data_IF_849810860959
#
_entry.id   IF_849810860959
#
_cell.length_a   1.000
_cell.length_b   1.000
_cell.length_c   1.000
_cell.angle_alpha   90.00
_cell.angle_beta   90.00
_cell.angle_gamma   90.00
#
_symmetry.space_group_name_H-M   'P 1'
#
loop_
_entity.id
_entity.type
_entity.pdbx_description
1 polymer ?
#
# COMPACT_ATOMS: atom_id res chain seq x y z
N UNK A 1 -9.05 14.64 -10.90
CA UNK A 1 -8.06 13.84 -10.71
C UNK A 1 -7.63 12.77 -11.71
N UNK A 2 -6.22 12.50 -11.74
CA UNK A 2 -5.70 12.13 -12.98
C UNK A 2 -4.77 11.17 -12.40
N UNK A 3 -4.36 9.66 -12.59
CA UNK A 3 -3.67 8.54 -12.63
C UNK A 3 -2.67 8.17 -13.86
N UNK A 4 -1.79 7.95 -13.04
CA UNK A 4 -0.97 7.74 -14.45
C UNK A 4 0.42 6.78 -14.04
N UNK A 5 1.05 6.26 -14.63
CA UNK A 5 2.46 4.90 -13.99
C UNK A 5 3.48 5.82 -13.91
N UNK A 6 4.20 5.98 -13.00
CA UNK A 6 5.24 6.69 -12.63
C UNK A 6 6.89 5.68 -12.87
N UNK A 7 7.35 6.58 -14.04
CA UNK A 7 8.91 6.08 -14.04
C UNK A 7 9.77 6.53 -13.27
N UNK A 8 10.20 7.37 -12.74
CA UNK A 8 10.63 7.72 -11.24
C UNK A 8 10.18 7.90 -9.77
N UNK A 9 9.74 6.66 -9.10
CA UNK A 9 9.28 6.80 -8.09
C UNK A 9 9.82 7.61 -7.17
N UNK A 10 10.96 7.59 -6.78
CA UNK A 10 11.79 8.27 -5.83
C UNK A 10 11.92 9.68 -5.47
N UNK A 11 11.57 9.98 -6.75
CA UNK A 11 11.21 11.52 -7.16
C UNK A 11 9.86 12.19 -5.81
N UNK A 12 9.08 10.94 -5.70
CA UNK A 12 8.14 10.95 -4.41
C UNK A 12 8.30 10.12 -3.02
N UNK A 13 9.62 10.26 -3.03
CA UNK A 13 10.66 9.27 -1.67
C UNK A 13 9.49 10.03 -0.42
N UNK A 14 9.37 11.29 -0.01
CA UNK A 14 8.51 11.70 1.05
C UNK A 14 7.16 11.41 1.37
N UNK A 15 6.76 11.02 0.16
CA UNK A 15 4.94 10.27 0.03
C UNK A 15 4.98 8.72 0.51
N UNK A 16 6.34 8.29 -0.40
CA UNK A 16 6.16 6.97 0.14
C UNK A 16 6.51 6.78 1.27
N UNK A 17 7.47 7.70 2.79
CA UNK A 17 8.11 7.55 3.21
C UNK A 17 6.35 7.51 4.54
N UNK A 18 5.33 8.39 3.78
CA UNK A 18 4.41 8.44 5.10
C UNK A 18 3.38 7.00 4.97
N UNK A 19 4.34 6.07 4.34
CA UNK A 19 2.99 4.64 4.58
C UNK A 19 4.38 3.58 5.27
N UNK A 20 5.65 4.01 4.62
CA UNK A 20 6.74 3.14 5.29
C UNK A 20 7.80 3.99 5.73
N UNK A 21 7.85 4.05 6.91
CA UNK A 21 9.24 4.77 7.52
C UNK A 21 10.82 4.66 7.12
N UNK A 22 11.00 3.35 6.20
CA UNK A 22 12.17 3.13 6.43
C UNK A 22 12.46 2.94 4.92
N UNK A 23 13.37 3.27 4.05
CA UNK A 23 13.73 3.90 2.75
C UNK A 23 14.52 2.70 2.54
N UNK A 24 15.36 1.94 3.25
CA UNK A 24 15.34 0.58 2.70
C UNK A 24 15.16 -0.54 2.44
N UNK A 25 13.43 -0.67 3.24
CA UNK A 25 12.60 -1.04 2.73
C UNK A 25 11.73 -1.04 1.83
N UNK A 26 11.71 0.34 1.40
CA UNK A 26 11.10 0.70 0.10
C UNK A 26 12.01 0.39 -1.23
N UNK A 27 13.21 0.48 -0.54
CA UNK A 27 14.35 0.11 -2.09
C UNK A 27 14.20 -1.39 -1.96
N UNK A 28 13.92 -2.29 -1.32
CA UNK A 28 13.73 -3.57 -1.59
C UNK A 28 12.41 -4.12 -2.67
N UNK A 29 11.39 -3.55 -2.83
CA UNK A 29 10.05 -3.53 -3.51
C UNK A 29 10.04 -2.81 -4.75
N UNK A 30 10.62 -1.63 -4.66
CA UNK A 30 10.10 -0.53 -5.31
C UNK A 30 10.72 -0.85 -6.41
N UNK A 31 12.07 -1.37 -7.21
CA UNK A 31 12.40 -2.08 -8.58
C UNK A 31 11.40 -2.58 -9.12
N UNK A 32 10.74 -3.51 -8.45
CA UNK A 32 10.02 -4.53 -8.53
C UNK A 32 8.70 -4.57 -8.78
N UNK A 33 8.46 -2.96 -8.62
CA UNK A 33 7.01 -2.24 -8.41
C UNK A 33 6.25 -1.67 -9.94
N UNK A 34 5.34 -2.25 -10.00
CA UNK A 34 4.43 -0.61 -10.81
C UNK A 34 4.18 0.22 -9.47
N UNK A 35 3.99 1.69 -10.41
CA UNK A 35 3.88 2.73 -9.48
C UNK A 35 2.84 3.54 -10.13
N UNK A 36 1.84 4.03 -9.38
CA UNK A 36 1.08 4.85 -9.82
C UNK A 36 0.66 5.79 -8.95
N UNK A 37 0.67 6.92 -9.94
CA UNK A 37 0.56 8.59 -9.09
C UNK A 37 -1.08 9.02 -9.44
N UNK A 38 -1.22 9.53 -8.35
CA UNK A 38 -2.80 10.51 -8.59
C UNK A 38 -2.65 12.06 -8.34
N UNK A 39 -3.09 13.02 -9.32
CA UNK A 39 -2.38 14.02 -9.87
C UNK A 39 -3.79 14.83 -9.89
N UNK A 40 -3.62 16.09 -8.81
CA UNK A 40 -4.93 17.21 -9.16
C UNK A 40 -4.09 18.38 -9.82
N UNK A 41 -4.17 18.32 -10.86
CA UNK A 41 -3.41 19.27 -11.70
C UNK A 41 -1.97 19.07 -11.89
N UNK A 42 -1.12 19.82 -11.69
CA UNK A 42 0.58 19.61 -11.39
C UNK A 42 1.04 18.52 -10.24
N UNK A 43 -0.01 18.71 -9.36
CA UNK A 43 0.32 18.51 -8.43
C UNK A 43 0.29 16.47 -8.10
N UNK A 44 1.07 15.90 -7.10
CA UNK A 44 0.90 14.60 -6.90
C UNK A 44 0.37 14.04 -5.50
N UNK A 45 -0.94 14.19 -5.65
CA UNK A 45 -1.53 13.91 -3.51
C UNK A 45 -1.14 12.72 -3.19
N UNK A 46 -0.95 11.24 -4.12
CA UNK A 46 -1.54 9.93 -3.53
C UNK A 46 -0.21 9.33 -4.30
N UNK A 47 0.08 8.45 -4.01
CA UNK A 47 1.24 7.23 -4.80
C UNK A 47 0.66 5.48 -3.90
N UNK A 48 0.34 5.14 -5.08
CA UNK A 48 0.67 3.60 -4.81
C UNK A 48 1.57 2.60 -5.68
N UNK A 49 2.20 1.33 -5.09
CA UNK A 49 3.46 0.76 -5.59
C UNK A 49 2.65 -0.61 -5.37
N UNK A 50 3.09 -1.56 -6.38
CA UNK A 50 2.48 -2.73 -6.15
C UNK A 50 3.07 -3.92 -7.23
N UNK A 51 3.46 -5.21 -6.57
CA UNK A 51 4.38 -5.80 -7.35
C UNK A 51 3.58 -7.07 -7.46
N UNK A 52 3.92 -7.85 -8.42
CA UNK A 52 3.91 -9.54 -8.49
C UNK A 52 4.59 -10.33 -7.32
N UNK A 53 4.91 -10.85 -6.88
CA UNK A 53 4.86 -11.82 -5.69
C UNK A 53 5.23 -13.24 -5.44
N UNK A 54 4.05 -13.63 -6.39
CA UNK A 54 3.90 -15.36 -6.66
C UNK A 54 3.11 -15.36 -7.82
N UNK A 55 2.77 -16.72 -8.63
CA UNK A 55 1.89 -16.82 -10.08
C UNK A 55 0.78 -16.42 -9.75
N UNK A 56 0.23 -15.66 -10.29
CA UNK A 56 -1.21 -14.74 -10.37
C UNK A 56 -1.60 -13.91 -9.05
N UNK A 57 -0.38 -13.48 -8.73
CA UNK A 57 -0.58 -12.68 -7.47
C UNK A 57 0.17 -11.72 -7.10
N UNK A 58 -0.19 -10.71 -6.69
CA UNK A 58 0.08 -9.12 -6.48
C UNK A 58 -0.18 -8.27 -4.98
N UNK A 59 1.20 -8.14 -4.40
CA UNK A 59 0.25 -7.21 -3.75
C UNK A 59 0.60 -5.49 -3.45
N UNK A 60 0.05 -5.00 -3.21
CA UNK A 60 0.41 -3.66 -2.78
C UNK A 60 1.29 -3.16 -1.52
N UNK A 61 2.43 -2.84 -2.04
CA UNK A 61 3.84 -2.66 -0.87
C UNK A 61 3.89 -1.49 -0.26
N UNK A 62 3.05 -0.04 -0.77
CA UNK A 62 3.01 0.82 -0.58
C UNK A 62 1.16 1.85 -0.78
N UNK A 63 0.88 2.44 -0.21
CA UNK A 63 0.15 3.38 -0.54
C UNK A 63 0.10 4.28 0.49
N UNK A 64 0.01 5.72 -0.15
CA UNK A 64 0.25 6.85 0.85
C UNK A 64 -0.48 8.10 -0.39
N UNK A 65 -0.94 8.68 0.74
CA UNK A 65 -1.68 9.97 0.18
C UNK A 65 -1.69 11.31 1.11
N UNK A 66 -1.11 12.28 0.87
CA UNK A 66 -1.21 13.89 1.04
C UNK A 66 -2.41 14.12 2.30
N UNK A 67 -1.81 14.38 3.23
CA UNK A 67 -2.54 14.62 4.70
C UNK A 67 -3.59 15.54 4.70
N UNK A 68 -3.44 16.53 3.52
CA UNK A 68 -4.82 17.51 3.39
C UNK A 68 -5.51 16.81 2.74
N UNK A 69 -5.66 15.74 1.51
CA UNK A 69 -5.92 14.61 0.97
C UNK A 69 -6.93 13.19 1.09
N UNK A 70 -6.08 12.84 2.87
CA UNK A 70 -7.19 12.26 3.24
C UNK A 70 -8.20 12.50 3.32
N UNK A 71 -8.73 11.15 3.49
CA UNK A 71 -10.43 11.48 3.84
C UNK A 71 -11.53 11.84 2.69
N UNK A 72 -10.38 11.97 1.55
CA UNK A 72 -11.47 12.62 0.27
C UNK A 72 -11.61 11.63 -1.01
N UNK A 73 -11.68 9.97 -0.98
CA UNK A 73 -11.42 8.99 -1.80
C UNK A 73 -10.05 8.94 -2.31
N UNK A 74 -8.99 9.57 -2.44
CA UNK A 74 -7.69 9.44 -3.23
C UNK A 74 -7.32 7.66 -2.82
N UNK A 75 -6.79 7.39 -2.32
CA UNK A 75 -6.51 5.82 -1.84
C UNK A 75 -7.70 4.88 -2.24
N UNK A 76 -8.97 4.81 -1.69
CA UNK A 76 -9.60 3.78 -2.70
C UNK A 76 -9.67 4.12 -4.29
N UNK A 77 -9.69 5.57 -4.60
CA UNK A 77 -9.46 5.33 -6.06
C UNK A 77 -7.85 4.56 -6.37
N UNK A 78 -7.23 5.00 -5.52
CA UNK A 78 -5.78 4.24 -5.90
C UNK A 78 -5.62 2.71 -6.44
N UNK A 79 -6.72 2.54 -4.77
CA UNK A 79 -6.52 1.06 -4.62
C UNK A 79 -7.82 0.37 -5.89
N UNK A 80 -8.50 1.10 -6.55
CA UNK A 80 -9.36 1.11 -7.62
C UNK A 80 -8.53 0.76 -9.07
N UNK A 81 -7.53 1.86 -9.57
CA UNK A 81 -6.97 1.55 -10.53
C UNK A 81 -5.96 0.63 -10.64
N UNK A 82 -5.58 0.21 -9.56
CA UNK A 82 -4.42 -1.26 -9.37
C UNK A 82 -5.58 -2.38 -9.85
N UNK A 83 -6.73 -2.59 -9.00
CA UNK A 83 -7.63 -3.54 -9.69
C UNK A 83 -7.53 -3.41 -10.93
N UNK A 84 -7.81 -2.98 -11.95
CA UNK A 84 -8.24 -2.22 -13.44
C UNK A 84 -7.17 -3.12 -13.79
N UNK A 85 -5.57 -2.80 -13.35
CA UNK A 85 -4.78 -3.18 -14.42
C UNK A 85 -4.04 -4.60 -13.81
N UNK A 86 -5.08 -5.18 -13.28
CA UNK A 86 -4.95 -7.03 -12.86
C UNK A 86 -5.69 -7.74 -13.53
N UNK A 87 -5.18 -8.85 -14.44
CA UNK A 87 -6.08 -9.91 -15.15
C UNK A 87 -7.28 -10.70 -14.26
N UNK A 88 -8.42 -10.97 -14.63
CA UNK A 88 -9.11 -11.20 -13.72
C UNK A 88 -8.76 -12.92 -13.33
N UNK A 89 -9.15 -12.98 -12.40
CA UNK A 89 -8.96 -14.22 -11.18
C UNK A 89 -7.25 -13.77 -10.69
N UNK A 90 -6.79 -13.01 -10.89
CA UNK A 90 -5.79 -12.95 -9.93
C UNK A 90 -5.89 -12.08 -8.39
N UNK A 91 -5.04 -12.75 -7.66
CA UNK A 91 -5.09 -12.22 -6.09
C UNK A 91 -4.35 -11.07 -6.24
N UNK A 92 -4.73 -10.49 -5.25
CA UNK A 92 -4.14 -8.67 -4.98
C UNK A 92 -4.36 -8.96 -3.54
N UNK A 93 -3.20 -8.80 -2.64
CA UNK A 93 -2.45 -8.86 -1.53
C UNK A 93 -2.45 -7.85 -1.14
N UNK A 94 -2.80 -6.89 0.32
CA UNK A 94 -1.98 -5.76 1.38
C UNK A 94 -1.54 -5.95 2.68
N UNK A 95 -0.61 -5.64 3.33
CA UNK A 95 -0.67 -5.67 4.51
C UNK A 95 -0.43 -4.51 5.35
N UNK A 96 -0.97 -4.68 6.53
CA UNK A 96 -0.96 -3.14 7.52
C UNK A 96 -0.32 -4.12 8.61
N UNK A 97 -0.11 -2.91 10.00
CA UNK A 97 0.13 -3.01 11.15
C UNK A 97 -0.86 -3.92 11.34
N UNK A 98 -1.51 -4.48 12.73
CA UNK A 98 -2.80 -5.28 13.75
C UNK A 98 -3.22 -4.22 14.39
N UNK A 99 -2.15 -3.18 14.73
CA UNK A 99 -2.53 -1.86 15.55
C UNK A 99 -3.42 -0.84 14.86
N UNK A 100 -3.28 -0.78 13.23
CA UNK A 100 -3.37 0.24 12.27
C UNK A 100 -5.04 -0.34 11.88
N UNK A 101 -5.98 0.07 13.16
CA UNK A 101 -7.39 -0.71 12.97
C UNK A 101 -7.84 0.57 11.90
N UNK A 102 -7.28 1.79 11.67
CA UNK A 102 -8.05 2.40 10.58
C UNK A 102 -7.79 2.13 8.93
N UNK A 103 -6.32 1.73 8.57
CA UNK A 103 -5.69 0.94 7.67
C UNK A 103 -6.86 -0.34 7.59
N UNK A 104 -7.22 -1.09 8.62
CA UNK A 104 -7.78 -2.61 8.36
C UNK A 104 -9.28 -2.29 7.84
N UNK A 105 -9.83 -1.37 8.38
CA UNK A 105 -11.40 -1.01 7.88
C UNK A 105 -11.07 -0.17 6.29
N UNK A 106 -10.35 0.92 5.86
CA UNK A 106 -10.29 1.21 4.82
C UNK A 106 -9.81 0.33 4.02
N UNK A 107 -8.98 -0.80 4.14
CA UNK A 107 -9.07 -2.01 3.25
C UNK A 107 -10.16 -2.97 3.21
N UNK A 108 -10.91 -3.16 4.23
CA UNK A 108 -11.98 -4.11 4.45
C UNK A 108 -12.87 -3.62 3.55
N UNK A 109 -13.17 -2.41 3.05
CA UNK A 109 -14.01 -1.50 2.82
C UNK A 109 -13.58 -1.23 1.35
N UNK A 110 -12.36 -1.71 1.14
CA UNK A 110 -12.00 -1.76 -0.71
C UNK A 110 -12.19 -3.19 -1.16
N UNK A 111 -12.72 -3.89 -0.19
CA UNK A 111 -13.32 -5.47 -0.67
C UNK A 111 -11.99 -6.32 -0.35
N UNK A 112 -10.82 -6.40 0.78
CA UNK A 112 -10.54 -6.91 0.71
C UNK A 112 -10.94 -7.82 2.52
N UNK A 113 -10.30 -9.03 2.31
CA UNK A 113 -10.82 -9.58 3.62
C UNK A 113 -9.58 -10.59 4.20
N UNK A 114 -9.23 -10.65 5.31
CA UNK A 114 -8.56 -11.18 5.70
C UNK A 114 -7.93 -12.37 5.56
N UNK A 115 -6.34 -12.72 5.30
CA UNK A 115 -5.71 -13.81 4.81
C UNK A 115 -4.41 -14.53 5.58
N UNK A 116 -4.04 -13.81 6.32
CA UNK A 116 -3.01 -14.84 7.07
C UNK A 116 -2.51 -13.35 7.95
N UNK A 117 -1.94 -13.81 9.16
CA UNK A 117 -0.76 -13.03 9.91
C UNK A 117 0.88 -13.11 9.94
N UNK A 118 1.61 -12.59 9.87
CA UNK A 118 3.22 -12.84 9.74
C UNK A 118 3.52 -12.03 11.33
N UNK A 119 3.87 -13.19 12.15
CA UNK A 119 4.37 -12.84 13.46
C UNK A 119 5.51 -11.56 13.57
N UNK A 120 5.71 -10.85 14.00
CA UNK A 120 7.10 -10.15 14.44
C UNK A 120 7.39 -9.52 13.41
N UNK A 121 6.75 -9.16 12.52
CA UNK A 121 7.35 -8.72 10.95
C UNK A 121 7.69 -7.21 11.44
N UNK A 122 7.28 -6.50 12.28
CA UNK A 122 7.91 -4.68 12.10
C UNK A 122 8.80 -4.81 13.61
N UNK A 123 8.85 -6.20 14.70
CA UNK A 123 10.27 -6.06 14.88
C UNK A 123 11.66 -6.85 14.24
N UNK A 124 11.03 -7.85 13.45
CA UNK A 124 11.86 -8.25 12.95
C UNK A 124 12.89 -7.98 11.47
N UNK A 125 11.93 -7.22 10.41
CA UNK A 125 12.32 -6.44 9.23
C UNK A 125 12.34 -4.68 9.63
N UNK A 126 12.26 -4.18 10.59
CA UNK A 126 12.59 -2.48 10.67
C UNK A 126 13.41 -2.43 12.32
N UNK A 127 14.49 -1.87 11.58
CA UNK A 127 15.65 -1.39 12.94
C UNK A 127 15.26 -0.74 13.86
N UNK A 128 14.09 -0.01 13.98
CA UNK A 128 13.80 0.75 15.12
C UNK A 128 12.31 0.34 15.03
N UNK A 129 11.88 0.51 16.92
CA UNK A 129 10.26 0.38 17.05
C UNK A 129 9.12 1.54 15.65
N UNK A 130 8.14 0.76 15.52
CA UNK A 130 7.18 1.61 14.69
C UNK A 130 5.95 1.86 15.70
N UNK A 131 5.35 2.94 15.82
CA UNK A 131 4.42 3.03 17.10
C UNK A 131 3.35 4.11 16.21
N UNK A 132 1.97 2.95 16.62
CA UNK A 132 0.58 3.87 16.10
C UNK A 132 0.18 4.03 17.33
N UNK A 133 0.14 5.52 17.19
CA UNK A 133 0.02 6.28 18.58
C UNK A 133 0.50 5.70 20.21
N UNK A 134 0.18 4.61 21.11
CA UNK A 134 0.77 3.97 22.06
C UNK A 134 1.19 2.60 21.98
N UNK A 135 0.63 2.59 20.79
CA UNK A 135 0.64 0.43 20.75
C UNK A 135 2.47 0.60 19.27
N UNK A 136 2.64 -0.14 19.96
CA UNK A 136 4.00 -0.91 19.22
C UNK A 136 3.53 -1.70 18.04
N UNK A 137 3.91 -1.24 16.74
CA UNK A 137 3.70 -2.09 15.58
C UNK A 137 4.91 -3.27 15.56
N UNK A 138 3.80 -4.62 16.06
CA UNK A 138 4.87 -5.98 15.72
C UNK A 138 3.99 -6.91 15.14
N UNK A 139 3.07 -7.12 14.86
CA UNK A 139 2.45 -8.53 13.71
C UNK A 139 2.19 -7.86 12.46
N UNK A 140 2.26 -8.30 11.20
CA UNK A 140 1.64 -7.75 10.29
C UNK A 140 0.23 -8.63 9.90
N UNK A 141 -0.90 -8.13 9.67
CA UNK A 141 -1.87 -8.82 9.22
C UNK A 141 -1.92 -8.58 7.13
N UNK A 142 -2.18 -9.61 7.17
CA UNK A 142 -2.13 -9.64 4.84
C UNK A 142 -3.71 -9.66 4.81
N UNK A 143 -4.21 -8.99 4.03
CA UNK A 143 -6.03 -8.86 3.65
C UNK A 143 -5.32 -9.21 2.38
N UNK A 144 -6.56 -10.04 1.52
CA UNK A 144 -6.72 -10.61 0.13
C UNK A 144 -8.06 -10.44 -0.31
N UNK A 145 -7.65 -10.02 -1.59
CA UNK A 145 -9.10 -9.75 -2.60
C UNK A 145 -8.82 -10.62 -3.99
N UNK A 146 -9.61 -11.26 -4.77
CA UNK A 146 -9.77 -11.94 -6.08
C UNK A 146 -10.35 -10.74 -6.79
N UNK A 147 -9.50 -10.89 -7.91
CA UNK A 147 -9.95 -9.91 -8.91
C UNK A 147 -11.20 -10.32 -9.69
N UNK A 148 -12.19 -9.43 -9.90
CA UNK A 148 -13.15 -9.42 -11.11
C UNK A 148 -13.91 -10.98 -10.96
N UNK A 149 -13.64 -11.43 -9.89
CA UNK A 149 -14.41 -12.79 -9.01
C UNK A 149 -15.35 -12.43 -8.16
#
# INVERSE_FOLDING_TARGET
MKFSVCSNPKKYLDLLLLADPYEPMIDRYLPQSTVLTARDGERVVGIVAYCPVEENTWEIKNLAVEPDWQGKGVGKALVSEVKKRLPKGAVLLVGTADTSTGNLTFYEKCGFAYDHKIPRFFTDFYPDPIWEGEEQCVDMVVLRQKIGG
#
